data_IF_079572995959
#
_entry.id   IF_079572995959
#
_cell.length_a   1.000
_cell.length_b   1.000
_cell.length_c   1.000
_cell.angle_alpha   90.00
_cell.angle_beta   90.00
_cell.angle_gamma   90.00
#
_symmetry.space_group_name_H-M   'P 1'
#
loop_
_entity.id
_entity.type
_entity.pdbx_description
1 polymer ?
#
# COMPACT_ATOMS: atom_id res chain seq x y z
N UNK A 1 -1.02 0.77 28.09
CA UNK A 1 0.37 0.87 26.80
C UNK A 1 0.54 -0.40 26.25
N UNK A 2 0.29 -1.04 25.21
CA UNK A 2 0.85 -1.77 24.78
C UNK A 2 2.22 -1.42 23.71
N UNK A 3 3.30 -1.72 23.94
CA UNK A 3 4.88 -1.73 23.50
C UNK A 3 4.54 -1.52 22.08
N UNK A 4 4.93 -0.10 22.04
CA UNK A 4 5.13 0.26 20.56
C UNK A 4 6.19 -0.39 19.92
N UNK A 5 6.23 -1.60 18.94
CA UNK A 5 7.16 -2.10 18.58
C UNK A 5 8.08 -1.28 17.03
N UNK A 6 9.12 -0.87 17.39
CA UNK A 6 9.76 -0.58 15.87
C UNK A 6 10.69 -1.33 15.43
N UNK A 7 10.89 -1.81 13.99
CA UNK A 7 11.50 -1.94 12.92
C UNK A 7 12.90 -1.28 12.58
N UNK A 8 14.26 -1.33 12.58
CA UNK A 8 14.71 -0.50 12.16
C UNK A 8 15.05 -0.76 10.37
N UNK A 9 15.06 -0.01 9.54
CA UNK A 9 15.63 -0.08 8.43
C UNK A 9 16.19 0.72 7.90
N UNK A 10 17.50 0.41 6.18
CA UNK A 10 18.40 1.38 6.09
C UNK A 10 17.32 1.98 5.45
N UNK A 11 18.05 3.47 5.05
CA UNK A 11 17.50 4.10 4.18
C UNK A 11 17.42 3.31 2.56
N UNK A 12 18.54 2.87 2.26
CA UNK A 12 18.59 2.43 0.78
C UNK A 12 17.59 1.23 0.48
N UNK A 13 16.94 0.29 1.73
CA UNK A 13 15.98 -0.94 1.90
C UNK A 13 14.53 -0.23 1.75
N UNK A 14 14.61 0.76 2.34
CA UNK A 14 12.60 1.88 2.48
C UNK A 14 13.18 2.40 1.12
N UNK A 15 13.88 3.23 0.48
CA UNK A 15 13.76 3.59 -0.56
C UNK A 15 13.36 2.84 -1.66
N UNK A 16 13.77 1.68 -1.89
CA UNK A 16 13.83 0.58 -2.91
C UNK A 16 11.79 0.26 -2.72
N UNK A 17 11.36 0.40 -1.61
CA UNK A 17 10.18 0.09 -1.26
C UNK A 17 9.13 0.96 -1.76
N UNK A 18 9.91 2.01 -1.54
CA UNK A 18 8.99 3.43 -1.51
C UNK A 18 8.83 3.45 -3.30
N UNK A 19 10.15 3.15 -4.27
CA UNK A 19 10.16 3.47 -5.30
C UNK A 19 8.80 2.36 -6.11
N UNK A 20 9.14 1.08 -5.80
CA UNK A 20 7.70 0.34 -6.15
C UNK A 20 6.71 0.72 -5.72
N UNK A 21 6.12 1.03 -4.73
CA UNK A 21 4.98 1.62 -4.44
C UNK A 21 4.74 2.89 -4.83
N UNK A 22 5.04 3.73 -4.97
CA UNK A 22 4.88 5.06 -5.67
C UNK A 22 4.97 5.07 -7.22
N UNK A 23 5.69 4.03 -8.07
CA UNK A 23 5.27 3.61 -9.15
C UNK A 23 3.99 2.76 -9.58
N UNK A 24 3.80 2.22 -8.69
CA UNK A 24 2.85 1.31 -8.48
C UNK A 24 1.15 2.13 -8.42
N UNK A 25 1.58 3.24 -7.34
CA UNK A 25 0.16 4.35 -7.27
C UNK A 25 0.30 5.21 -7.59
N UNK A 26 1.08 6.39 -8.80
CA UNK A 26 1.64 7.35 -9.17
C UNK A 26 1.62 8.04 -8.24
N UNK A 27 1.64 8.04 -7.61
CA UNK A 27 1.90 9.02 -6.52
C UNK A 27 3.21 9.96 -6.37
N UNK A 28 3.18 10.89 -6.05
CA UNK A 28 4.07 12.24 -6.05
C UNK A 28 4.67 12.36 -4.76
N UNK A 29 3.74 11.87 -3.73
CA UNK A 29 4.19 12.50 -2.49
C UNK A 29 5.24 12.02 -1.77
N UNK A 30 6.38 13.14 -0.72
CA UNK A 30 6.78 12.50 -0.05
C UNK A 30 7.56 11.80 0.44
N UNK A 31 8.30 10.59 0.91
CA UNK A 31 8.96 9.37 1.63
C UNK A 31 8.77 9.19 2.99
N UNK A 32 8.86 10.99 3.24
CA UNK A 32 8.72 11.12 4.77
C UNK A 32 6.83 10.89 5.41
N UNK A 33 6.37 11.32 4.58
CA UNK A 33 4.80 11.84 4.98
C UNK A 33 3.96 10.44 4.34
N UNK A 34 4.47 9.42 3.69
CA UNK A 34 4.14 8.17 3.00
C UNK A 34 4.45 7.15 4.37
N UNK A 35 5.77 7.12 4.71
CA UNK A 35 6.22 6.39 6.31
C UNK A 35 5.19 6.89 7.52
N UNK A 36 5.09 8.37 7.26
CA UNK A 36 4.44 9.10 8.85
C UNK A 36 3.35 8.60 8.86
N UNK A 37 2.37 8.53 7.71
CA UNK A 37 1.09 7.86 7.31
C UNK A 37 0.96 5.98 7.42
N UNK A 38 1.75 5.37 7.10
CA UNK A 38 1.96 4.42 7.71
C UNK A 38 2.03 3.97 9.18
N UNK A 39 2.95 4.76 9.44
CA UNK A 39 3.11 4.90 11.18
C UNK A 39 2.17 5.48 12.07
N UNK A 40 1.13 6.27 11.70
CA UNK A 40 0.33 6.82 12.12
C UNK A 40 -1.35 5.65 11.95
N UNK A 41 -1.03 4.25 11.12
CA UNK A 41 -2.38 3.51 11.39
C UNK A 41 -1.82 2.33 12.33
N UNK A 42 -3.19 2.15 12.90
CA UNK A 42 -3.03 1.38 13.90
C UNK A 42 -3.01 -0.40 13.02
N UNK A 43 -3.03 -1.12 13.91
CA UNK A 43 -2.50 -2.53 12.96
C UNK A 43 -4.07 -2.69 12.11
N UNK A 44 -5.21 -2.74 12.88
CA UNK A 44 -6.36 -3.27 12.38
C UNK A 44 -6.64 -2.53 11.50
N UNK A 45 -6.18 -1.28 11.14
CA UNK A 45 -6.85 -0.32 9.57
C UNK A 45 -5.84 -0.80 9.20
N UNK A 46 -4.44 -1.09 9.16
CA UNK A 46 -3.84 -1.78 8.14
C UNK A 46 -3.96 -3.16 7.61
N UNK A 47 -4.39 -4.44 8.67
CA UNK A 47 -4.88 -5.79 8.29
C UNK A 47 -6.53 -5.86 7.39
N UNK A 48 -7.62 -4.10 7.93
CA UNK A 48 -8.75 -3.71 7.28
C UNK A 48 -8.33 -3.24 5.32
N UNK A 49 -7.24 -2.33 5.67
CA UNK A 49 -6.54 -2.14 3.64
C UNK A 49 -6.15 -3.50 3.08
N UNK A 50 -5.62 -4.00 3.97
CA UNK A 50 -4.80 -5.61 3.11
C UNK A 50 -6.54 -5.52 2.71
N UNK A 51 -7.25 -6.28 3.42
CA UNK A 51 -8.28 -7.05 3.27
C UNK A 51 -9.44 -6.27 1.95
N UNK A 52 -9.53 -5.40 2.27
CA UNK A 52 -10.30 -4.19 1.39
C UNK A 52 -9.45 -4.69 -0.01
N UNK A 53 -8.25 -4.32 0.02
CA UNK A 53 -7.53 -4.49 -1.58
C UNK A 53 -7.84 -5.85 -2.17
N UNK A 54 -7.76 -7.16 -1.37
CA UNK A 54 -7.55 -8.44 -1.68
C UNK A 54 -9.01 -8.82 -2.34
N UNK A 55 -9.90 -8.07 -1.70
CA UNK A 55 -11.59 -8.04 -2.27
C UNK A 55 -11.30 -7.48 -3.84
N UNK A 56 -11.33 -6.20 -3.90
CA UNK A 56 -10.84 -5.49 -5.17
C UNK A 56 -10.14 -6.22 -6.14
N UNK A 57 -9.04 -6.76 -5.48
CA UNK A 57 -8.16 -7.47 -6.91
C UNK A 57 -8.98 -8.69 -6.63
N UNK A 58 -9.68 -9.39 -6.02
CA UNK A 58 -10.55 -10.76 -6.87
C UNK A 58 -11.16 -10.78 -7.50
N UNK A 59 -12.18 -9.57 -7.58
CA UNK A 59 -13.29 -8.55 -8.62
C UNK A 59 -13.03 -8.13 -9.72
N UNK A 60 -11.72 -7.76 -9.69
CA UNK A 60 -10.70 -7.17 -11.14
C UNK A 60 -10.63 -8.56 -11.79
N UNK A 61 -9.64 -9.32 -11.08
CA UNK A 61 -9.30 -10.70 -11.79
C UNK A 61 -10.02 -11.29 -12.25
N UNK A 62 -11.36 -12.04 -11.81
CA UNK A 62 -12.61 -12.46 -12.44
C UNK A 62 -12.88 -11.61 -13.85
N UNK A 63 -13.19 -10.06 -13.62
CA UNK A 63 -13.50 -9.58 -14.71
C UNK A 63 -12.20 -9.31 -15.92
N UNK A 64 -11.48 -9.57 -15.80
CA UNK A 64 -10.36 -9.69 -16.74
C UNK A 64 -9.93 -10.90 -17.43
N UNK A 65 -10.12 -11.89 -16.61
CA UNK A 65 -10.48 -13.22 -17.17
C UNK A 65 -11.49 -13.60 -18.07
N UNK A 66 -12.49 -13.12 -17.96
CA UNK A 66 -13.26 -13.15 -18.81
C UNK A 66 -13.46 -12.20 -20.02
N UNK A 67 -12.67 -11.37 -20.39
CA UNK A 67 -11.88 -10.39 -21.46
C UNK A 67 -11.10 -11.10 -22.07
N UNK A 68 -11.27 -11.86 -23.41
CA UNK A 68 -10.42 -12.27 -23.92
C UNK A 68 -9.25 -11.65 -24.53
N UNK A 69 -9.61 -10.02 -24.45
CA UNK A 69 -8.15 -8.98 -24.86
C UNK A 69 -7.57 -8.24 -23.31
N UNK A 70 -6.62 -9.26 -22.98
CA UNK A 70 -5.58 -8.88 -21.95
C UNK A 70 -5.19 -7.81 -22.60
N UNK A 71 -5.17 -6.61 -21.73
CA UNK A 71 -4.90 -5.01 -22.26
C UNK A 71 -4.21 -4.99 -20.55
N UNK A 72 -2.94 -4.95 -20.68
CA UNK A 72 -2.45 -4.80 -19.19
C UNK A 72 -2.50 -3.35 -18.58
N UNK A 73 -2.32 -2.31 -19.95
CA UNK A 73 -2.66 -1.30 -19.36
C UNK A 73 -3.67 -1.10 -18.48
N UNK A 74 -4.99 -1.78 -19.02
CA UNK A 74 -6.17 -1.32 -18.40
C UNK A 74 -6.25 -2.12 -16.76
N UNK A 75 -5.54 -3.19 -16.90
CA UNK A 75 -5.16 -4.18 -15.48
C UNK A 75 -4.53 -3.14 -14.80
N UNK A 76 -3.49 -2.52 -14.90
CA UNK A 76 -2.66 -1.47 -14.34
C UNK A 76 -3.41 -0.65 -13.98
N UNK A 77 -4.15 0.32 -14.79
CA UNK A 77 -4.70 1.78 -14.74
C UNK A 77 -5.76 1.09 -13.49
N UNK A 78 -7.22 -0.21 -13.41
CA UNK A 78 -7.76 -0.73 -12.68
C UNK A 78 -7.61 -0.87 -11.12
N UNK A 79 -6.25 -1.48 -11.19
CA UNK A 79 -5.08 -0.80 -9.70
C UNK A 79 -5.09 0.12 -9.54
N UNK A 80 -4.65 1.19 -10.06
CA UNK A 80 -4.09 2.46 -9.52
C UNK A 80 -5.20 3.15 -8.87
N UNK A 81 -6.55 2.73 -9.66
CA UNK A 81 -7.97 3.21 -9.09
C UNK A 81 -8.03 2.79 -7.88
N UNK A 82 -8.54 1.21 -7.53
CA UNK A 82 -8.72 0.58 -6.34
C UNK A 82 -8.12 0.75 -5.41
N UNK A 83 -6.73 1.28 -5.47
CA UNK A 83 -5.32 1.43 -4.92
C UNK A 83 -6.16 3.08 -4.19
N UNK A 84 -6.16 3.94 -4.90
CA UNK A 84 -6.50 5.73 -4.92
C UNK A 84 -8.12 5.52 -4.00
N UNK A 85 -9.21 4.55 -4.52
CA UNK A 85 -10.17 4.41 -3.25
C UNK A 85 -10.15 4.00 -2.13
N UNK A 86 -9.44 3.27 -2.11
CA UNK A 86 -8.47 2.30 -0.60
C UNK A 86 -8.29 3.76 0.19
N UNK A 87 -6.72 4.07 -0.46
CA UNK A 87 -6.34 5.62 -0.11
C UNK A 87 -7.33 6.60 0.54
N UNK A 88 -8.28 6.90 -0.19
CA UNK A 88 -9.59 8.17 0.23
C UNK A 88 -10.15 7.59 1.47
N UNK A 89 -10.48 6.44 1.85
CA UNK A 89 -11.01 6.15 2.79
C UNK A 89 -10.76 6.24 4.30
N UNK A 90 -9.37 6.29 4.10
CA UNK A 90 -8.40 6.38 5.25
C UNK A 90 -7.21 7.75 5.25
N UNK A 91 -7.71 8.73 4.68
CA UNK A 91 -7.04 10.07 3.85
C UNK A 91 -5.62 9.78 4.28
N UNK A 92 -5.19 8.85 3.24
CA UNK A 92 -3.89 8.50 3.00
C UNK A 92 -2.98 8.37 1.82
N UNK A 93 -2.26 8.79 1.34
CA UNK A 93 -1.21 8.32 0.02
C UNK A 93 -1.69 6.63 -0.56
N UNK A 94 -1.87 6.48 -1.79
CA UNK A 94 -1.70 5.27 -1.84
C UNK A 94 -1.13 4.52 -2.15
N UNK A 95 0.45 5.55 -2.38
CA UNK A 95 1.73 4.40 -2.14
C UNK A 95 1.66 3.90 -0.49
N UNK A 96 1.31 4.52 0.20
CA UNK A 96 0.71 3.88 1.96
C UNK A 96 -0.18 2.66 1.53
N UNK A 97 -0.91 2.78 1.10
CA UNK A 97 -2.40 1.84 0.77
C UNK A 97 -1.29 0.64 0.25
N UNK A 98 -0.45 1.04 -0.87
CA UNK A 98 1.04 -0.01 -1.23
C UNK A 98 1.66 -0.79 0.19
N UNK A 99 1.79 0.06 0.96
CA UNK A 99 2.68 -0.17 2.08
C UNK A 99 2.05 -1.09 2.98
N UNK A 100 0.84 -0.87 3.02
CA UNK A 100 0.28 -1.92 3.64
C UNK A 100 -0.15 -3.29 3.23
N UNK A 101 -0.41 -3.19 1.94
CA UNK A 101 -0.60 -4.41 1.09
C UNK A 101 1.03 -5.52 1.03
N UNK A 102 2.27 -4.82 1.28
CA UNK A 102 3.12 -5.61 1.11
C UNK A 102 4.54 -4.89 2.15
N UNK A 103 3.91 -4.78 3.53
CA UNK A 103 4.47 -4.30 4.95
C UNK A 103 5.93 -4.69 4.77
N UNK A 104 6.94 -3.87 4.92
CA UNK A 104 8.07 -3.57 5.35
C UNK A 104 8.28 -4.25 6.72
N UNK A 105 7.87 -4.73 7.05
CA UNK A 105 7.26 -4.80 8.67
C UNK A 105 6.07 -5.46 9.10
N UNK A 106 5.88 -6.71 10.26
CA UNK A 106 4.72 -7.06 10.71
C UNK A 106 3.63 -5.67 10.89
N UNK A 107 1.87 -6.28 10.86
CA UNK A 107 1.55 -4.81 10.85
C UNK A 107 1.25 -4.34 12.41
N UNK A 108 1.85 -4.87 13.57
CA UNK A 108 1.60 -4.73 14.95
C UNK A 108 3.34 -3.67 15.28
N UNK A 109 4.28 -3.28 14.05
CA UNK A 109 5.58 -2.88 14.38
C UNK A 109 4.89 -1.16 13.57
N UNK A 110 6.17 0.00 13.64
CA UNK A 110 6.65 1.33 13.20
C UNK A 110 7.71 0.65 12.37
N UNK A 111 7.67 1.59 11.26
CA UNK A 111 9.43 1.48 11.18
C UNK A 111 9.87 2.59 11.49
N UNK A 112 11.35 2.96 11.71
CA UNK A 112 12.39 3.47 12.39
C UNK A 112 13.16 3.82 11.43
N UNK A 113 13.65 4.55 10.14
CA UNK A 113 14.48 4.71 8.93
C UNK A 113 15.70 4.98 10.19
N UNK A 114 16.77 4.47 9.77
CA UNK A 114 18.51 4.75 10.44
C UNK A 114 19.24 5.82 9.78
#
# INVERSE_FOLDING_TARGET
>A
MKNVKYVRISPKDIDGILIACKTLSESLEKPNIIIGQFNSLTPSQRTAIKNEWSKREAILKSKVEHNHNNNDDMYLTCIMVNLNIIATKYNIDPATVCMCINPPCKDNCKILVK
#
